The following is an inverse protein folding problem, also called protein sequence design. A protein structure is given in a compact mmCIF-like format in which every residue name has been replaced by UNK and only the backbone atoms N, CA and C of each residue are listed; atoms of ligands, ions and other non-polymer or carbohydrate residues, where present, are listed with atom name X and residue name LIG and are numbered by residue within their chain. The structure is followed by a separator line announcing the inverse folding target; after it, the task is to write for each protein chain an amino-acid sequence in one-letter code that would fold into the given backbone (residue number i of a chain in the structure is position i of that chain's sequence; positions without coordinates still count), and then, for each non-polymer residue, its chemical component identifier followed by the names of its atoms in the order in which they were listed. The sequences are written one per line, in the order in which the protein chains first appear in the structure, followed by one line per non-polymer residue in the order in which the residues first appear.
data_IF_202467942283
#
_entry.id   IF_202467942283
#
_cell.length_a   1.000
_cell.length_b   1.000
_cell.length_c   1.000
_cell.angle_alpha   90.00
_cell.angle_beta   90.00
_cell.angle_gamma   90.00
#
_symmetry.space_group_name_H-M   'P 1'
#
loop_
_entity.id
_entity.type
_entity.pdbx_description
1 polymer ?
#
# COMPACT_ATOMS: atom_id res chain seq x y z
N UNK A 1 -10.47 20.57 -22.13
CA UNK A 1 -10.09 20.02 -20.67
C UNK A 1 -9.79 20.49 -19.29
N UNK A 2 -10.76 20.59 -18.56
CA UNK A 2 -10.66 20.68 -17.37
C UNK A 2 -9.66 19.79 -16.48
N UNK A 3 -8.00 19.89 -16.35
CA UNK A 3 -7.56 18.87 -15.90
C UNK A 3 -7.46 19.46 -14.32
N UNK A 4 -8.41 18.65 -13.61
CA UNK A 4 -8.48 18.21 -12.28
C UNK A 4 -7.10 17.72 -11.78
N UNK A 5 -6.27 18.32 -11.32
CA UNK A 5 -4.63 18.05 -11.17
C UNK A 5 -5.16 17.41 -9.84
N UNK A 6 -4.50 15.88 -9.27
CA UNK A 6 -4.37 15.73 -7.55
C UNK A 6 -3.45 16.85 -7.32
N UNK A 7 -3.72 17.49 -6.38
CA UNK A 7 -2.71 18.33 -5.23
C UNK A 7 -1.08 17.70 -5.19
N UNK A 8 0.00 17.53 -5.33
CA UNK A 8 1.37 17.38 -5.47
C UNK A 8 1.96 17.70 -4.30
N UNK A 9 2.76 17.13 -3.61
CA UNK A 9 4.09 17.68 -3.00
C UNK A 9 5.03 17.33 -3.63
N UNK A 10 6.22 18.42 -3.14
CA UNK A 10 7.59 18.32 -3.61
C UNK A 10 8.32 16.99 -2.66
N UNK A 11 8.67 16.21 -3.29
CA UNK A 11 9.39 15.56 -2.49
C UNK A 11 10.89 14.60 -3.18
N UNK A 12 12.04 14.67 -2.71
CA UNK A 12 13.18 13.85 -3.31
C UNK A 12 14.25 14.95 -3.97
N UNK A 13 15.55 14.23 -4.48
CA UNK A 13 16.24 15.01 -5.49
C UNK A 13 15.01 15.50 -6.84
N UNK A 14 15.73 16.92 -7.35
CA UNK A 14 15.13 17.53 -8.18
C UNK A 14 13.43 18.01 -7.90
N UNK A 15 13.02 18.00 -6.81
CA UNK A 15 11.55 18.58 -6.96
C UNK A 15 10.51 17.85 -7.32
N UNK A 16 10.92 16.29 -7.33
CA UNK A 16 9.67 15.52 -7.77
C UNK A 16 8.76 15.89 -7.17
N UNK A 17 7.50 15.98 -8.14
CA UNK A 17 6.17 16.39 -7.69
C UNK A 17 5.37 14.59 -7.33
N UNK A 18 4.89 14.25 -6.33
CA UNK A 18 4.14 13.30 -6.01
C UNK A 18 2.88 13.54 -5.42
N UNK A 19 1.98 13.06 -6.11
CA UNK A 19 0.33 13.58 -5.95
C UNK A 19 0.21 13.21 -4.33
N UNK A 20 -1.04 13.64 -3.30
CA UNK A 20 -1.28 13.59 -2.53
C UNK A 20 -2.14 11.87 -2.55
N UNK A 21 -2.67 11.26 -3.00
CA UNK A 21 -3.36 10.32 -3.78
C UNK A 21 -2.73 9.20 -4.47
N UNK A 22 -2.10 8.60 -4.45
CA UNK A 22 -2.21 7.25 -6.07
C UNK A 22 -3.03 6.41 -5.71
N UNK A 23 -3.58 5.44 -6.54
CA UNK A 23 -3.74 4.14 -6.85
C UNK A 23 -3.49 3.03 -6.34
N UNK A 24 -3.45 2.48 -5.01
CA UNK A 24 -3.30 1.12 -5.25
C UNK A 24 -4.00 0.06 -5.73
N UNK A 25 -3.41 -0.50 -6.56
CA UNK A 25 -4.15 -1.55 -7.48
C UNK A 25 -4.12 -2.96 -7.77
N UNK A 26 -4.06 -3.16 -6.32
CA UNK A 26 -4.26 -4.45 -5.81
C UNK A 26 -5.95 -4.78 -5.35
N UNK A 27 -6.92 -3.32 -5.26
CA UNK A 27 -8.36 -3.53 -5.04
C UNK A 27 -8.95 -4.28 -6.99
N UNK A 28 -7.82 -4.38 -7.65
CA UNK A 28 -8.24 -4.81 -9.34
C UNK A 28 -8.20 -6.17 -9.66
N UNK A 29 -7.44 -6.92 -7.96
CA UNK A 29 -6.86 -8.41 -8.32
C UNK A 29 -7.51 -9.47 -7.35
N UNK A 30 -8.81 -9.09 -6.99
CA UNK A 30 -9.61 -10.02 -6.23
C UNK A 30 -9.20 -11.14 -5.32
N UNK A 31 -7.88 -10.80 -4.69
CA UNK A 31 -6.89 -12.06 -3.93
C UNK A 31 -7.62 -11.97 -2.49
N UNK A 32 -8.94 -11.02 -2.33
CA UNK A 32 -9.35 -11.10 -0.81
C UNK A 32 -10.76 -10.99 -0.36
N UNK A 33 -11.53 -11.29 -1.55
CA UNK A 33 -13.18 -10.72 -1.76
C UNK A 33 -13.26 -12.32 -1.31
N UNK A 34 -13.81 -12.60 -0.49
CA UNK A 34 -14.37 -14.20 -0.43
C UNK A 34 -15.90 -14.18 -1.04
N UNK A 35 -16.67 -13.16 -1.14
CA UNK A 35 -17.70 -13.28 -1.89
C UNK A 35 -18.12 -13.38 -2.61
N UNK A 36 -17.39 -13.42 -4.04
CA UNK A 36 -17.63 -13.18 -5.52
C UNK A 36 -16.66 -14.51 -5.86
N UNK A 37 -16.68 -15.55 -5.57
CA UNK A 37 -15.35 -16.30 -5.90
C UNK A 37 -15.74 -17.39 -6.96
N UNK A 38 -16.01 -16.41 -8.39
CA UNK A 38 -16.79 -17.18 -9.22
C UNK A 38 -15.70 -16.60 -10.36
N UNK A 39 -14.99 -15.70 -10.46
CA UNK A 39 -14.08 -14.98 -11.67
C UNK A 39 -12.52 -15.22 -11.75
N UNK A 40 -12.17 -15.29 -10.36
CA UNK A 40 -10.75 -15.96 -10.53
C UNK A 40 -9.99 -17.00 -9.51
N UNK A 41 -10.84 -17.37 -9.35
CA UNK A 41 -10.81 -19.14 -8.71
C UNK A 41 -11.05 -19.88 -9.56
N UNK A 42 -11.01 -20.13 -10.51
CA UNK A 42 -10.84 -20.67 -11.74
C UNK A 42 -9.86 -20.31 -12.73
N UNK A 43 -9.52 -19.27 -12.66
CA UNK A 43 -8.25 -18.66 -13.19
C UNK A 43 -6.89 -19.17 -12.82
N UNK A 44 -6.29 -19.44 -11.48
CA UNK A 44 -5.60 -19.77 -10.79
C UNK A 44 -4.89 -21.10 -10.34
N UNK A 45 -3.85 -21.37 -12.12
CA UNK A 45 -2.80 -21.79 -11.65
C UNK A 45 -1.62 -21.20 -12.90
N UNK A 46 -1.35 -20.50 -12.82
CA UNK A 46 -0.04 -20.01 -13.54
C UNK A 46 0.25 -18.59 -13.40
N UNK A 47 1.67 -18.32 -13.66
CA UNK A 47 1.81 -16.04 -13.67
C UNK A 47 1.14 -16.12 -14.99
N UNK A 48 0.02 -15.07 -14.70
CA UNK A 48 -1.03 -14.69 -15.63
C UNK A 48 0.15 -14.06 -16.96
N UNK A 49 -0.33 -14.63 -17.89
CA UNK A 49 0.13 -13.46 -19.53
C UNK A 49 -0.72 -12.25 -19.50
N UNK A 50 -0.27 -11.41 -20.63
CA UNK A 50 -1.24 -10.38 -21.20
C UNK A 50 -2.41 -11.03 -21.84
N UNK A 51 -2.55 -12.25 -21.90
CA UNK A 51 -3.74 -12.97 -22.60
C UNK A 51 -4.27 -14.13 -21.74
N UNK A 52 -4.25 -13.94 -20.48
CA UNK A 52 -4.96 -14.65 -19.74
C UNK A 52 -6.39 -13.91 -18.88
N UNK A 53 -6.00 -12.53 -19.07
CA UNK A 53 -7.02 -12.41 -18.58
C UNK A 53 -8.17 -11.28 -19.45
N UNK A 54 -9.40 -12.38 -19.24
CA UNK A 54 -10.60 -12.10 -20.33
C UNK A 54 -11.14 -10.14 -20.53
N UNK A 55 -10.43 -9.91 -21.23
CA UNK A 55 -10.99 -8.26 -21.35
C UNK A 55 -12.60 -7.58 -21.35
N UNK A 56 -13.04 -8.93 -21.77
CA UNK A 56 -14.62 -8.88 -22.48
C UNK A 56 -15.50 -8.85 -21.08
N UNK A 57 -14.69 -9.73 -20.12
CA UNK A 57 -15.19 -10.28 -18.81
C UNK A 57 -15.92 -9.11 -18.09
N UNK A 58 -17.15 -8.90 -17.84
CA UNK A 58 -18.07 -7.66 -16.87
C UNK A 58 -17.22 -6.93 -16.10
N UNK A 59 -16.75 -7.35 -15.38
CA UNK A 59 -15.49 -7.60 -14.02
C UNK A 59 -14.38 -6.19 -14.58
N UNK A 60 -14.06 -7.02 -15.56
CA UNK A 60 -12.38 -6.37 -16.32
C UNK A 60 -12.94 -5.45 -16.70
N UNK A 61 -13.98 -5.01 -17.34
CA UNK A 61 -14.73 -3.80 -18.24
C UNK A 61 -15.63 -3.11 -17.36
N UNK A 62 -15.78 -2.94 -15.58
CA UNK A 62 -16.20 -2.31 -14.99
C UNK A 62 -14.80 -1.84 -14.27
N UNK A 63 -13.75 -2.26 -13.97
CA UNK A 63 -12.25 -1.70 -13.71
C UNK A 63 -11.80 -1.19 -14.53
N UNK A 64 -11.57 -1.46 -15.42
CA UNK A 64 -11.18 -0.87 -16.50
C UNK A 64 -11.96 0.49 -16.91
N UNK A 65 -13.25 0.61 -16.64
CA UNK A 65 -13.81 2.17 -16.72
C UNK A 65 -13.80 2.94 -15.36
N UNK A 66 -13.39 2.26 -14.24
CA UNK A 66 -13.10 2.79 -12.95
C UNK A 66 -12.22 3.60 -12.94
N UNK A 67 -11.13 2.62 -13.65
CA UNK A 67 -9.31 3.29 -13.71
C UNK A 67 -9.38 4.67 -15.01
N UNK A 68 -10.06 4.68 -16.49
CA UNK A 68 -10.40 5.50 -16.62
C UNK A 68 -11.07 6.56 -15.84
N UNK A 69 -12.19 6.64 -15.12
CA UNK A 69 -12.91 7.89 -14.35
C UNK A 69 -11.96 8.16 -13.38
N UNK A 70 -11.02 7.12 -12.86
CA UNK A 70 -9.84 8.06 -11.82
C UNK A 70 -9.02 9.05 -12.54
N UNK A 71 -8.31 8.73 -14.00
CA UNK A 71 -7.37 9.25 -14.74
C UNK A 71 -8.42 10.42 -15.41
N UNK A 72 -9.56 10.27 -15.76
CA UNK A 72 -10.19 11.41 -15.95
C UNK A 72 -9.78 12.37 -15.09
N UNK A 73 -10.38 12.07 -14.05
CA UNK A 73 -10.69 13.22 -12.40
C UNK A 73 -8.93 13.57 -11.85
N UNK A 74 -8.28 13.29 -13.16
CA UNK A 74 -6.66 13.46 -12.44
C UNK A 74 -5.31 12.91 -11.64
N UNK A 75 -5.92 11.58 -11.40
CA UNK A 75 -5.39 10.51 -10.60
C UNK A 75 -4.30 10.00 -11.99
N UNK A 76 -2.80 10.04 -11.35
CA UNK A 76 -1.71 10.11 -11.83
C UNK A 76 -1.15 8.74 -11.55
N UNK A 77 -1.23 8.72 -10.19
CA UNK A 77 0.36 7.37 -9.79
C UNK A 77 -0.94 6.57 -9.70
N UNK A 78 0.05 5.10 -10.36
CA UNK A 78 -0.34 3.98 -10.20
C UNK A 78 -0.20 2.88 -9.64
N UNK A 79 0.06 2.17 -8.60
CA UNK A 79 0.82 1.19 -8.01
C UNK A 79 0.25 -0.23 -7.73
N UNK A 80 1.08 -1.21 -8.64
CA UNK A 80 0.51 -2.26 -8.92
C UNK A 80 1.75 -3.40 -8.64
N UNK A 81 1.50 -4.61 -8.96
CA UNK A 81 2.66 -5.79 -8.80
C UNK A 81 2.45 -7.23 -9.40
N UNK A 82 3.54 -8.08 -8.99
CA UNK A 82 3.04 -9.07 -10.23
C UNK A 82 2.33 -9.79 -9.18
N UNK A 83 2.21 -9.84 -8.18
CA UNK A 83 1.50 -10.27 -6.73
C UNK A 83 -0.01 -10.22 -6.79
N UNK A 84 -0.31 -9.49 -7.58
CA UNK A 84 -1.56 -8.37 -7.53
C UNK A 84 -2.16 -9.28 -8.69
N UNK A 85 -3.32 -10.17 -7.62
CA UNK A 85 -4.20 -11.05 -8.76
C UNK A 85 -2.95 -11.82 -9.64
N UNK A 86 -1.65 -12.29 -9.82
CA UNK A 86 -1.17 -12.92 -9.94
C UNK A 86 -0.39 -12.59 -11.46
N UNK A 87 -0.85 -11.31 -11.70
CA UNK A 87 -0.12 -10.68 -13.10
C UNK A 87 -1.50 -9.55 -13.83
N UNK A 88 -2.94 -10.09 -13.43
CA UNK A 88 -3.75 -9.37 -13.49
C UNK A 88 -3.82 -8.09 -13.51
N UNK A 89 -3.67 -7.15 -12.25
CA UNK A 89 -3.35 -6.17 -11.87
C UNK A 89 -2.52 -5.45 -13.18
N UNK A 90 -1.36 -5.59 -13.67
CA UNK A 90 -0.57 -5.42 -14.57
C UNK A 90 -0.79 -5.70 -16.05
N UNK A 91 -1.55 -6.69 -16.52
CA UNK A 91 -2.19 -6.91 -17.19
C UNK A 91 -3.83 -6.00 -17.84
N UNK A 92 -4.57 -5.44 -16.69
CA UNK A 92 -5.91 -4.99 -16.64
C UNK A 92 -5.31 -2.96 -17.12
N UNK A 93 -3.82 -2.90 -15.91
CA UNK A 93 -2.91 -1.71 -16.50
C UNK A 93 -3.39 -1.27 -18.20
N UNK A 94 -2.54 -2.52 -18.81
CA UNK A 94 -2.40 -2.78 -20.08
C UNK A 94 -3.14 -2.32 -20.81
N UNK A 95 -3.95 -3.01 -20.67
CA UNK A 95 -5.59 -2.63 -21.07
C UNK A 95 -6.08 -1.42 -21.08
N UNK A 96 -6.37 -0.78 -19.68
CA UNK A 96 -6.72 0.82 -20.10
C UNK A 96 -5.64 1.69 -20.43
N UNK A 97 -4.64 1.33 -20.29
CA UNK A 97 -3.34 2.26 -20.97
C UNK A 97 -4.18 2.35 -22.72
N UNK A 98 -3.97 1.06 -23.09
CA UNK A 98 -4.60 1.39 -24.66
C UNK A 98 -6.07 1.51 -25.05
N UNK A 99 -6.90 1.29 -24.15
CA UNK A 99 -8.19 1.89 -24.50
C UNK A 99 -8.50 3.27 -24.25
N UNK A 100 -8.14 3.51 -23.03
CA UNK A 100 -7.97 5.43 -22.59
C UNK A 100 -7.12 5.99 -23.71
N UNK A 101 -6.00 5.52 -24.07
CA UNK A 101 -5.35 6.26 -25.83
C UNK A 101 -4.46 7.59 -24.43
N UNK A 102 -4.27 7.10 -22.98
CA UNK A 102 -3.47 8.66 -22.69
C UNK A 102 -1.59 8.71 -22.76
N UNK A 103 -1.15 9.52 -23.05
CA UNK A 103 0.41 9.74 -23.16
C UNK A 103 1.00 9.15 -21.51
N UNK A 104 1.79 7.88 -21.75
CA UNK A 104 1.79 7.29 -20.56
C UNK A 104 2.97 7.75 -19.79
N UNK A 105 3.44 9.40 -20.42
CA UNK A 105 3.98 9.93 -20.25
C UNK A 105 3.46 10.99 -18.35
N UNK A 106 2.32 11.24 -18.61
CA UNK A 106 1.01 11.29 -17.71
C UNK A 106 1.03 10.74 -16.67
N UNK A 107 1.57 9.61 -16.95
CA UNK A 107 1.63 8.61 -15.88
C UNK A 107 2.87 8.24 -14.96
N UNK A 108 2.53 8.12 -13.49
CA UNK A 108 3.15 7.51 -13.02
C UNK A 108 2.73 5.82 -12.44
N UNK A 109 4.23 5.09 -13.11
CA UNK A 109 3.19 3.07 -12.93
C UNK A 109 4.60 2.70 -12.00
N UNK A 110 3.98 2.42 -10.34
CA UNK A 110 4.95 1.64 -9.79
C UNK A 110 4.67 0.13 -10.04
N UNK A 111 5.77 -1.10 -10.41
CA UNK A 111 5.26 -2.05 -9.84
C UNK A 111 6.37 -2.58 -8.78
N UNK A 112 6.33 -3.66 -9.04
CA UNK A 112 7.10 -4.40 -8.29
C UNK A 112 7.75 -5.88 -8.27
N UNK A 113 8.92 -6.30 -7.48
CA UNK A 113 9.75 -7.75 -7.30
C UNK A 113 9.92 -8.40 -6.28
N UNK A 114 10.01 -9.31 -6.01
CA UNK A 114 10.44 -10.16 -4.84
C UNK A 114 9.16 -11.22 -4.32
N UNK A 115 7.93 -10.99 -5.02
CA UNK A 115 6.85 -11.50 -4.68
C UNK A 115 5.69 -11.63 -5.98
N UNK A 116 5.83 -13.03 -6.63
CA UNK A 116 4.90 -13.22 -7.62
C UNK A 116 3.64 -13.93 -8.11
N UNK A 117 3.44 -15.75 -6.98
CA UNK A 117 2.91 -17.08 -7.99
C UNK A 117 2.06 -16.60 -5.98
N UNK A 118 0.98 -17.81 -6.28
CA UNK A 118 0.08 -17.93 -5.03
C UNK A 118 0.77 -19.41 -4.66
N UNK A 119 1.50 -20.28 -5.92
CA UNK A 119 2.29 -21.75 -5.10
C UNK A 119 2.98 -20.93 -4.59
N UNK A 120 2.93 -21.81 -2.67
CA UNK A 120 4.00 -21.34 -2.08
C UNK A 120 5.31 -21.13 -2.11
N UNK A 121 5.69 -22.38 -2.64
CA UNK A 121 7.25 -22.55 -3.06
C UNK A 121 7.92 -21.87 -4.66
N UNK A 122 6.93 -20.85 -4.90
CA UNK A 122 7.13 -19.93 -5.75
C UNK A 122 6.89 -18.31 -5.62
N UNK A 123 6.34 -18.36 -4.34
CA UNK A 123 6.04 -17.06 -4.09
C UNK A 123 6.78 -15.67 -4.18
N UNK A 124 8.10 -16.39 -3.47
CA UNK A 124 9.31 -15.64 -3.15
C UNK A 124 10.38 -15.98 -3.85
N UNK A 125 10.80 -14.99 -4.61
CA UNK A 125 12.12 -14.91 -5.74
C UNK A 125 13.13 -13.75 -5.54
N UNK A 126 14.04 -13.73 -4.99
CA UNK A 126 15.06 -12.59 -4.61
C UNK A 126 16.15 -12.20 -5.35
N UNK A 127 16.58 -13.89 -6.27
CA UNK A 127 17.49 -13.76 -7.21
C UNK A 127 17.61 -12.57 -8.11
N UNK A 128 19.31 -12.50 -8.45
CA UNK A 128 18.98 -11.38 -9.66
C UNK A 128 18.76 -11.84 -11.06
N UNK A 129 18.70 -13.06 -11.42
CA UNK A 129 17.66 -13.74 -12.86
C UNK A 129 16.68 -13.39 -12.58
N UNK A 130 15.40 -14.24 -11.11
CA UNK A 130 14.29 -13.76 -10.93
C UNK A 130 14.06 -12.18 -11.55
N UNK A 131 14.45 -11.53 -10.89
CA UNK A 131 14.31 -9.71 -10.61
C UNK A 131 14.23 -9.57 -12.59
N UNK A 132 14.94 -9.97 -12.83
CA UNK A 132 15.53 -9.45 -14.28
C UNK A 132 14.18 -10.15 -15.44
N UNK A 133 13.88 -11.07 -15.37
CA UNK A 133 12.66 -12.23 -15.32
C UNK A 133 11.16 -11.30 -15.63
N UNK A 134 11.11 -11.29 -14.14
CA UNK A 134 10.37 -10.65 -13.78
C UNK A 134 9.78 -8.97 -13.87
N UNK A 135 10.62 -7.69 -14.23
CA UNK A 135 10.60 -7.03 -15.33
C UNK A 135 10.62 -6.77 -16.44
N UNK A 136 11.16 -7.71 -17.24
CA UNK A 136 10.69 -8.25 -18.65
C UNK A 136 9.03 -8.61 -18.59
N UNK A 137 8.63 -9.16 -17.81
CA UNK A 137 7.06 -9.85 -17.87
C UNK A 137 6.02 -8.06 -17.56
N UNK A 138 6.42 -7.89 -16.50
CA UNK A 138 5.44 -6.68 -16.45
C UNK A 138 6.01 -5.53 -17.45
N UNK A 139 6.86 -5.43 -17.62
CA UNK A 139 6.90 -4.56 -19.18
C UNK A 139 5.90 -5.02 -20.28
N UNK A 140 6.40 -6.39 -20.56
CA UNK A 140 4.72 -7.16 -21.57
C UNK A 140 3.67 -7.03 -21.36
N UNK A 141 3.02 -7.06 -19.80
CA UNK A 141 1.71 -7.49 -19.04
C UNK A 141 1.42 -5.57 -19.22
N UNK A 142 1.74 -4.75 -19.12
CA UNK A 142 1.44 -3.35 -19.50
C UNK A 142 1.19 -3.05 -20.37
N UNK A 143 1.77 -3.18 -21.69
CA UNK A 143 2.56 -3.41 -22.90
C UNK A 143 3.15 -1.81 -22.77
N UNK A 144 4.14 -1.58 -21.97
CA UNK A 144 4.88 -0.70 -22.00
C UNK A 144 5.79 -0.44 -21.99
N UNK A 145 6.66 0.19 -22.45
CA UNK A 145 8.66 0.60 -22.67
C UNK A 145 9.07 0.85 -21.58
N UNK A 146 8.72 1.40 -20.53
CA UNK A 146 8.87 1.37 -19.23
C UNK A 146 8.31 1.86 -17.93
N UNK A 147 8.85 1.29 -16.80
CA UNK A 147 8.41 1.50 -15.10
C UNK A 147 8.98 2.62 -14.41
N UNK A 148 8.22 4.01 -13.84
CA UNK A 148 8.19 4.93 -13.21
C UNK A 148 9.34 5.05 -11.90
N UNK A 149 8.58 3.59 -11.40
CA UNK A 149 9.63 2.88 -9.84
C UNK A 149 9.49 1.28 -10.05
N UNK A 150 10.57 0.47 -9.70
CA UNK A 150 10.77 -0.71 -9.63
C UNK A 150 10.62 -0.49 -8.10
N UNK A 151 9.85 -1.43 -7.25
CA UNK A 151 10.01 -1.53 -6.13
C UNK A 151 10.62 -3.26 -5.52
N UNK A 152 11.35 -3.13 -4.77
CA UNK A 152 11.59 -4.44 -3.99
C UNK A 152 10.37 -4.54 -2.63
N UNK A 153 9.57 -5.80 -3.10
CA UNK A 153 8.40 -5.89 -2.61
C UNK A 153 8.78 -7.06 -1.18
N UNK A 154 8.02 -6.89 -0.23
CA UNK A 154 8.22 -7.64 0.89
C UNK A 154 9.72 -8.43 1.30
N UNK A 155 10.73 -7.61 1.53
CA UNK A 155 12.03 -8.41 2.00
C UNK A 155 12.03 -8.92 2.85
N UNK A 156 10.97 -8.91 4.04
CA UNK A 156 11.26 -9.80 5.10
C UNK A 156 10.87 -11.13 5.19
N UNK A 157 10.65 -11.66 3.30
CA UNK A 157 10.48 -12.93 2.85
C UNK A 157 11.85 -13.52 2.38
N UNK A 158 12.77 -12.31 2.49
CA UNK A 158 13.84 -12.62 1.77
C UNK A 158 14.27 -13.53 2.28
N UNK A 159 15.59 -14.44 2.40
CA UNK A 159 16.69 -15.22 3.18
C UNK A 159 17.61 -15.06 3.64
N UNK A 160 17.95 -13.36 3.50
CA UNK A 160 18.86 -12.31 3.82
C UNK A 160 18.71 -11.53 3.31
N UNK A 161 19.12 -10.55 4.28
CA UNK A 161 19.26 -8.81 3.81
C UNK A 161 21.00 -9.11 2.83
N UNK A 162 21.93 -9.52 3.38
CA UNK A 162 22.94 -10.63 2.11
C UNK A 162 22.46 -10.54 0.89
N UNK A 163 21.89 -11.69 0.83
CA UNK A 163 21.08 -11.56 -0.56
C UNK A 163 20.81 -10.10 -1.51
N UNK A 164 19.50 -10.00 -0.68
CA UNK A 164 19.36 -8.66 -1.35
C UNK A 164 20.00 -7.57 -1.56
N UNK A 165 21.36 -7.36 -0.98
CA UNK A 165 22.66 -6.49 -1.16
C UNK A 165 22.89 -7.28 -2.40
N UNK A 166 23.59 -8.33 -2.22
CA UNK A 166 24.19 -9.18 -3.82
C UNK A 166 23.46 -9.30 -4.83
N UNK A 167 22.32 -9.75 -4.71
CA UNK A 167 21.38 -10.48 -6.24
C UNK A 167 20.18 -9.34 -6.52
N UNK A 168 19.71 -8.73 -5.61
CA UNK A 168 18.41 -8.03 -5.91
C UNK A 168 18.18 -6.49 -6.39
N UNK A 169 18.99 -6.16 -5.51
CA UNK A 169 19.71 -4.43 -5.94
C UNK A 169 20.46 -4.56 -7.13
N UNK A 170 21.31 -5.00 -6.48
CA UNK A 170 22.18 -4.99 -8.23
C UNK A 170 21.48 -5.44 -9.61
N UNK A 171 20.40 -6.41 -9.37
CA UNK A 171 19.46 -6.38 -10.77
C UNK A 171 18.64 -5.27 -11.01
N UNK A 172 17.97 -5.03 -10.15
CA UNK A 172 17.63 -3.45 -9.70
C UNK A 172 17.97 -2.29 -10.53
N UNK A 173 19.12 -1.81 -9.80
CA UNK A 173 20.54 -1.07 -10.46
C UNK A 173 20.70 -1.05 -12.07
N UNK A 174 20.78 -2.63 -12.61
CA UNK A 174 21.36 -2.73 -13.80
C UNK A 174 19.46 -2.49 -14.79
N UNK A 175 18.31 -2.95 -13.98
CA UNK A 175 17.16 -2.80 -14.63
C UNK A 175 17.07 -0.82 -14.81
N UNK A 176 17.42 -0.10 -13.82
CA UNK A 176 17.86 1.48 -14.21
C UNK A 176 18.60 1.68 -15.18
N UNK A 177 19.95 1.28 -15.20
CA UNK A 177 21.16 1.43 -16.48
C UNK A 177 20.21 0.99 -17.55
N UNK A 178 19.64 -0.15 -17.56
CA UNK A 178 18.97 -0.32 -19.01
C UNK A 178 17.52 0.42 -19.48
N UNK A 179 16.90 1.43 -18.43
CA UNK A 179 16.31 2.42 -19.03
C UNK A 179 15.17 1.40 -18.80
N UNK A 180 14.51 0.37 -18.29
CA UNK A 180 13.66 -0.25 -17.64
C UNK A 180 12.58 0.35 -16.90
N UNK A 181 13.37 0.92 -15.65
CA UNK A 181 12.92 2.00 -14.79
C UNK A 181 13.83 3.06 -14.68
N UNK A 182 12.97 4.02 -13.93
CA UNK A 182 13.37 5.37 -13.82
C UNK A 182 14.18 5.53 -12.44
N UNK A 183 13.62 4.52 -11.55
CA UNK A 183 13.54 5.03 -10.22
C UNK A 183 13.59 3.55 -8.81
N UNK A 184 13.91 3.50 -8.34
CA UNK A 184 13.69 2.41 -7.29
C UNK A 184 13.47 2.47 -5.89
N UNK A 185 12.41 1.87 -5.33
CA UNK A 185 11.54 1.75 -4.18
C UNK A 185 11.88 0.42 -3.14
N UNK A 186 11.72 1.07 -1.60
CA UNK A 186 11.35 -0.19 -1.05
C UNK A 186 9.77 -0.24 -0.92
N UNK A 187 9.37 -1.68 -0.45
CA UNK A 187 8.32 -1.68 -0.11
C UNK A 187 8.13 -3.11 0.68
N UNK A 188 6.83 -2.96 2.13
CA UNK A 188 7.33 -4.01 2.80
C UNK A 188 6.59 -3.85 4.38
N UNK A 189 6.54 -4.58 4.76
CA UNK A 189 5.91 -4.45 6.23
C UNK A 189 6.58 -3.90 7.23
N UNK A 190 7.97 -4.42 8.17
CA UNK A 190 8.69 -4.79 8.97
C UNK A 190 9.19 -2.68 8.91
N UNK A 191 8.91 -1.88 9.75
CA UNK A 191 9.67 -0.51 9.37
C UNK A 191 11.23 -1.01 9.90
N UNK A 192 11.58 -1.45 10.72
CA UNK A 192 12.67 -1.97 11.26
C UNK A 192 13.83 -2.50 9.58
N UNK A 193 13.17 -3.15 9.42
CA UNK A 193 13.74 -4.14 7.87
C UNK A 193 13.89 -3.02 7.33
N UNK A 194 13.12 -2.18 7.14
CA UNK A 194 13.03 -1.15 5.93
C UNK A 194 14.25 -0.21 6.37
N UNK A 195 14.20 0.28 7.66
CA UNK A 195 15.88 1.16 7.80
C UNK A 195 17.01 0.13 7.62
N UNK A 196 17.10 -0.97 8.25
CA UNK A 196 17.77 -2.04 8.26
C UNK A 196 19.11 -2.07 6.40
N UNK A 197 17.95 -2.45 5.61
CA UNK A 197 18.10 -2.14 4.13
C UNK A 197 18.35 -1.10 3.55
N UNK A 198 17.70 0.20 4.31
CA UNK A 198 18.34 1.36 3.84
C UNK A 198 19.71 2.05 3.77
N UNK A 199 20.09 1.33 4.83
CA UNK A 199 21.51 1.48 5.71
C UNK A 199 22.35 0.86 5.30
N UNK A 200 21.95 -0.89 4.92
CA UNK A 200 22.85 -1.18 4.31
C UNK A 200 23.27 -1.16 2.55
N UNK A 201 21.86 -0.96 2.20
CA UNK A 201 22.65 0.00 0.69
C UNK A 201 23.03 1.08 0.67
N UNK A 202 22.67 1.99 1.34
CA UNK A 202 23.55 3.30 1.61
C UNK A 202 25.23 2.90 1.67
N UNK A 203 25.38 2.21 2.71
CA UNK A 203 27.02 1.78 2.57
C UNK A 203 27.84 0.91 1.95
N UNK A 204 27.33 -0.46 1.71
CA UNK A 204 27.16 -1.04 0.10
C UNK A 204 27.24 -0.53 -0.98
N UNK A 205 26.53 0.49 -1.43
CA UNK A 205 26.57 1.18 -2.69
C UNK A 205 26.50 2.67 -2.64
N UNK A 206 27.69 3.24 -1.91
CA UNK A 206 27.85 4.30 -1.62
C UNK A 206 28.37 5.09 -2.79
N UNK A 207 28.69 4.58 -4.01
CA UNK A 207 29.36 5.35 -5.41
C UNK A 207 28.10 5.50 -6.15
N UNK A 208 27.04 4.73 -5.22
CA UNK A 208 25.73 5.46 -6.47
C UNK A 208 25.09 6.54 -6.35
N UNK A 209 24.61 7.46 -6.89
CA UNK A 209 23.96 8.32 -6.01
C UNK A 209 24.07 9.00 -4.76
N UNK A 210 25.73 9.04 -4.34
CA UNK A 210 25.86 9.37 -3.04
C UNK A 210 25.44 8.50 -1.96
N UNK A 211 24.92 6.92 -2.23
CA UNK A 211 24.83 6.17 -1.24
C UNK A 211 23.02 5.78 -1.36
N UNK A 212 22.06 6.61 -2.20
CA UNK A 212 21.08 6.90 -1.86
C UNK A 212 20.44 5.66 -3.47
N UNK A 213 20.63 4.74 -2.97
CA UNK A 213 19.86 3.18 -3.83
C UNK A 213 18.53 3.59 -4.26
N UNK A 214 17.30 3.57 -3.03
CA UNK A 214 16.07 3.99 -3.35
C UNK A 214 15.43 5.07 -3.34
N UNK A 215 14.83 5.48 -4.17
CA UNK A 215 14.17 6.79 -4.15
C UNK A 215 12.88 7.05 -4.04
N UNK A 216 12.49 6.07 -3.09
CA UNK A 216 11.09 5.90 -2.85
C UNK A 216 11.14 4.88 -1.46
N UNK A 217 10.31 4.96 -0.73
CA UNK A 217 9.72 3.92 0.32
C UNK A 217 8.57 4.11 0.89
N UNK A 218 7.56 2.79 0.26
CA UNK A 218 6.18 2.71 0.74
C UNK A 218 5.96 1.60 1.82
N UNK A 219 4.83 1.94 2.98
CA UNK A 219 4.74 1.09 3.96
C UNK A 219 3.59 0.64 4.01
N UNK A 220 2.45 -0.24 4.53
CA UNK A 220 1.68 -0.64 4.50
C UNK A 220 1.00 -0.79 5.84
N UNK A 221 -0.38 -0.39 5.88
CA UNK A 221 -1.16 -0.02 7.18
C UNK A 221 0.47 0.38 8.54
N UNK A 222 1.00 0.99 8.21
CA UNK A 222 1.41 1.70 9.24
C UNK A 222 1.23 3.10 9.96
N UNK A 223 -0.05 3.94 9.39
CA UNK A 223 -0.02 4.84 9.24
C UNK A 223 -1.75 5.60 8.56
N UNK A 224 -2.46 4.92 9.72
CA UNK A 224 -4.33 5.32 10.13
C UNK A 224 -4.60 5.51 11.61
N UNK A 225 -5.88 5.58 11.59
CA UNK A 225 -6.37 5.71 13.43
C UNK A 225 -6.24 4.68 14.12
N UNK A 226 -5.55 3.70 14.20
CA UNK A 226 -5.20 3.25 15.44
C UNK A 226 -3.25 2.60 14.89
N UNK A 227 -3.04 2.79 14.06
CA UNK A 227 -1.18 2.50 13.96
C UNK A 227 -0.75 4.14 13.39
N UNK A 228 0.08 4.60 14.46
CA UNK A 228 1.04 6.22 14.04
C UNK A 228 2.59 4.91 13.93
N UNK A 229 2.96 4.15 14.35
CA UNK A 229 3.85 3.45 14.19
C UNK A 229 5.57 4.09 13.19
N UNK A 230 4.25 4.21 12.05
CA UNK A 230 5.46 5.09 10.69
C UNK A 230 5.99 6.34 11.99
N UNK A 231 5.62 7.10 11.94
CA UNK A 231 5.93 8.43 13.08
C UNK A 231 6.21 8.06 14.06
N UNK A 232 5.95 7.25 14.61
CA UNK A 232 6.24 7.19 16.79
C UNK A 232 7.45 6.15 17.26
N UNK A 233 7.12 4.70 15.97
CA UNK A 233 7.79 3.91 16.50
C UNK A 233 10.03 4.70 16.47
N UNK A 234 10.81 4.25 17.17
CA UNK A 234 11.86 4.55 16.88
C UNK A 234 12.85 3.45 16.15
N UNK A 235 13.46 3.74 15.58
CA UNK A 235 14.39 2.38 14.99
C UNK A 235 15.52 1.90 15.77
N UNK A 236 16.06 0.88 15.98
CA UNK A 236 17.03 0.18 16.84
C UNK A 236 18.02 0.96 16.37
N UNK A 237 18.97 2.25 16.42
CA UNK A 237 19.93 2.86 16.11
C UNK A 237 20.45 3.26 17.38
N UNK A 238 20.88 2.82 18.09
CA UNK A 238 21.33 3.14 19.38
C UNK A 238 21.76 4.62 19.75
N UNK A 239 22.04 5.35 18.20
CA UNK A 239 23.04 7.00 18.16
C UNK A 239 21.80 7.55 18.33
N UNK A 240 20.76 7.48 16.82
CA UNK A 240 19.74 8.52 16.72
C UNK A 240 18.44 7.82 17.06
N UNK A 241 18.11 7.03 17.75
CA UNK A 241 16.29 6.61 17.66
C UNK A 241 15.32 6.95 16.85
N UNK A 242 15.71 7.36 15.80
CA UNK A 242 14.72 7.93 14.82
C UNK A 242 13.58 7.14 14.52
N UNK A 243 12.50 7.42 13.92
CA UNK A 243 11.37 6.74 13.24
C UNK A 243 11.65 6.63 11.92
N UNK A 244 11.00 5.78 11.24
CA UNK A 244 11.43 5.42 9.29
C UNK A 244 10.94 7.13 9.17
N UNK A 245 10.13 7.29 9.29
CA UNK A 245 9.57 9.22 8.65
C UNK A 245 10.77 9.67 9.03
N UNK A 246 11.29 9.70 9.93
CA UNK A 246 12.30 10.85 10.67
C UNK A 246 13.37 10.55 9.25
N UNK A 247 13.92 9.56 9.42
CA UNK A 247 14.84 9.10 8.59
C UNK A 247 15.32 8.83 7.21
N UNK A 248 13.93 9.15 6.41
CA UNK A 248 13.21 8.82 5.64
C UNK A 248 13.30 10.57 4.49
N UNK A 249 12.88 11.83 5.89
CA UNK A 249 13.05 13.04 5.98
C UNK A 249 15.03 13.64 5.75
N UNK A 250 15.27 12.94 6.76
CA UNK A 250 16.69 12.81 6.89
C UNK A 250 17.68 12.97 5.75
N UNK A 251 17.40 11.78 4.95
CA UNK A 251 17.61 11.35 3.70
C UNK A 251 17.34 11.67 2.51
N UNK A 252 15.94 12.94 2.40
CA UNK A 252 15.26 13.41 1.48
C UNK A 252 14.89 12.23 0.41
N UNK A 253 13.80 11.18 0.90
CA UNK A 253 13.14 9.84 0.69
C UNK A 253 12.08 10.06 0.72
N UNK A 254 11.24 10.31 -0.62
CA UNK A 254 9.65 10.48 -0.48
C UNK A 254 8.97 9.33 0.22
N UNK A 255 8.07 9.26 1.04
CA UNK A 255 7.82 8.35 2.17
C UNK A 255 6.60 8.36 1.75
N UNK A 256 5.31 6.96 1.06
CA UNK A 256 4.01 6.84 0.95
C UNK A 256 3.73 6.08 2.15
N UNK A 257 2.37 5.53 2.34
CA UNK A 257 1.51 5.17 3.50
C UNK A 257 0.90 4.67 2.43
N UNK A 258 0.25 3.06 2.29
CA UNK A 258 -0.46 2.72 2.00
C UNK A 258 -1.86 1.95 3.08
N UNK A 259 -2.76 1.96 2.43
CA UNK A 259 -4.01 0.95 3.42
C UNK A 259 -4.41 1.83 4.94
N UNK A 260 -4.65 3.14 4.43
CA UNK A 260 -5.27 4.37 5.36
C UNK A 260 -6.56 3.58 5.91
N UNK A 261 -7.64 2.60 5.12
CA UNK A 261 -8.68 1.79 5.97
C UNK A 261 -8.28 0.48 6.36
N UNK A 262 -7.38 0.50 6.73
CA UNK A 262 -6.30 -1.10 7.43
C UNK A 262 -7.29 -2.42 6.68
N UNK A 263 -7.53 -2.21 5.48
CA UNK A 263 -7.31 -2.86 4.96
C UNK A 263 -9.26 -3.76 4.86
N UNK A 264 -10.13 -2.10 5.27
CA UNK A 264 -11.50 -2.57 5.71
C UNK A 264 -12.13 -2.48 7.21
N UNK A 265 -10.80 -2.35 8.00
CA UNK A 265 -11.04 -2.61 9.58
C UNK A 265 -12.02 -1.16 9.64
N UNK A 266 -11.36 0.23 9.29
CA UNK A 266 -11.66 1.29 9.24
C UNK A 266 -12.78 1.76 8.65
N UNK A 267 -13.62 0.71 8.39
CA UNK A 267 -15.17 1.18 7.81
C UNK A 267 -16.14 0.88 8.68
N UNK A 268 -17.73 1.21 7.95
CA UNK A 268 -18.92 0.90 8.93
C UNK A 268 -18.90 -0.95 8.94
N UNK A 269 -18.43 -1.66 7.90
CA UNK A 269 -18.59 -2.97 7.98
C UNK A 269 -18.27 -4.13 9.16
N UNK A 270 -18.34 -4.99 9.03
CA UNK A 270 -18.49 -6.13 10.41
C UNK A 270 -16.39 -6.06 9.48
N UNK A 271 -15.55 -5.96 10.43
CA UNK A 271 -14.45 -6.40 10.17
C UNK A 271 -14.46 -7.56 9.59
N UNK A 272 -13.89 -7.60 8.52
CA UNK A 272 -13.73 -9.22 7.36
C UNK A 272 -13.31 -10.38 8.29
N UNK A 273 -13.68 -11.43 7.91
CA UNK A 273 -13.14 -12.80 9.13
C UNK A 273 -11.78 -13.08 8.31
N UNK A 274 -11.61 -12.93 7.57
CA UNK A 274 -9.99 -13.23 7.01
C UNK A 274 -9.02 -12.39 7.29
N UNK A 275 -9.36 -11.30 7.84
CA UNK A 275 -8.02 -10.47 8.31
C UNK A 275 -7.42 -10.75 9.11
N UNK A 276 -6.15 -10.80 9.20
CA UNK A 276 -5.19 -11.00 9.83
C UNK A 276 -4.80 -10.07 11.63
N UNK A 277 -5.83 -9.42 11.65
CA UNK A 277 -5.58 -8.55 12.82
C UNK A 277 -6.71 -9.11 14.33
N UNK A 278 -6.15 -9.20 15.40
CA UNK A 278 -6.15 -9.74 16.45
C UNK A 278 -7.78 -9.31 16.91
N UNK A 279 -8.20 -10.33 17.63
CA UNK A 279 -9.93 -10.22 17.78
C UNK A 279 -10.15 -9.03 18.60
N UNK A 280 -8.84 -7.97 19.67
CA UNK A 280 -9.10 -6.69 20.20
C UNK A 280 -8.83 -5.75 19.03
N UNK A 281 -8.23 -5.74 18.14
CA UNK A 281 -8.48 -4.80 16.99
C UNK A 281 -9.61 -4.99 16.23
N UNK A 282 -9.69 -5.86 15.63
CA UNK A 282 -11.12 -6.00 15.03
C UNK A 282 -12.43 -5.46 15.55
N UNK A 283 -12.31 -5.79 17.34
CA UNK A 283 -13.23 -5.13 17.92
C UNK A 283 -13.51 -3.84 18.44
N UNK A 284 -12.27 -3.23 18.51
CA UNK A 284 -12.04 -2.15 18.76
C UNK A 284 -11.98 -1.28 17.35
N UNK A 285 -12.25 -1.79 16.31
CA UNK A 285 -12.27 -0.85 14.61
C UNK A 285 -14.02 -1.21 14.70
N UNK A 286 -14.18 -2.27 15.35
CA UNK A 286 -15.97 -2.51 15.26
C UNK A 286 -16.76 -0.81 16.32
N UNK A 287 -16.39 -1.07 17.34
CA UNK A 287 -16.28 0.31 17.94
C UNK A 287 -16.56 1.48 17.70
N UNK A 288 -15.42 1.43 17.14
CA UNK A 288 -14.77 2.87 16.12
C UNK A 288 -16.06 3.15 15.25
N UNK A 289 -16.43 2.19 13.78
CA UNK A 289 -17.36 2.01 13.49
C UNK A 289 -18.68 2.55 13.92
N UNK A 290 -19.21 1.81 15.12
CA UNK A 290 -20.35 2.30 16.06
C UNK A 290 -20.23 3.47 16.28
N UNK A 291 -19.89 4.10 16.51
CA UNK A 291 -19.09 5.64 17.21
C UNK A 291 -19.38 6.28 16.03
N UNK A 292 -19.07 6.26 15.01
CA UNK A 292 -19.20 6.92 13.81
C UNK A 292 -20.35 6.96 13.02
N UNK A 293 -20.82 5.35 12.77
CA UNK A 293 -22.77 5.45 12.75
C UNK A 293 -23.41 6.20 13.54
N UNK A 294 -23.60 5.87 14.70
CA UNK A 294 -24.33 6.77 15.76
C UNK A 294 -24.33 8.12 16.24
N UNK A 295 -23.42 8.40 14.78
CA UNK A 295 -23.53 10.23 15.32
C UNK A 295 -23.34 10.89 13.82
N UNK A 296 -23.88 9.86 12.79
CA UNK A 296 -23.77 10.13 11.66
C UNK A 296 -22.42 10.36 10.74
N UNK A 297 -21.48 9.90 11.16
CA UNK A 297 -20.16 10.08 10.83
C UNK A 297 -19.54 9.22 9.79
N UNK A 298 -19.12 9.54 8.84
CA UNK A 298 -17.97 8.60 7.72
C UNK A 298 -17.17 8.48 8.21
N UNK A 299 -16.77 6.85 8.77
CA UNK A 299 -15.68 6.44 9.05
C UNK A 299 -14.49 6.25 8.47
N UNK A 300 -14.71 5.52 6.76
CA UNK A 300 -13.75 5.55 6.27
C UNK A 300 -13.27 7.05 5.49
N UNK A 301 -13.88 8.06 5.27
CA UNK A 301 -13.68 9.28 5.34
C UNK A 301 -12.70 10.22 6.39
N UNK A 302 -12.99 9.77 7.70
CA UNK A 302 -12.12 10.60 8.44
C UNK A 302 -10.81 9.90 8.60
N UNK A 303 -10.45 8.34 8.49
CA UNK A 303 -9.79 7.34 8.12
C UNK A 303 -8.44 7.81 7.02
N UNK A 304 -9.25 8.44 5.96
CA UNK A 304 -8.46 8.71 4.82
C UNK A 304 -7.77 10.40 5.08
N UNK A 305 -8.87 10.98 5.40
CA UNK A 305 -8.52 12.57 6.18
C UNK A 305 -7.63 12.65 7.36
N UNK A 306 -7.16 11.52 8.08
CA UNK A 306 -6.08 11.61 8.79
C UNK A 306 -4.92 11.08 7.83
N UNK A 307 -4.60 10.44 7.28
CA UNK A 307 -3.84 10.06 6.47
C UNK A 307 -3.50 10.94 5.65
N UNK A 308 -4.07 11.45 5.18
CA UNK A 308 -3.43 12.83 4.45
C UNK A 308 -2.67 13.67 5.18
N UNK A 309 -2.85 14.10 6.62
CA UNK A 309 -2.65 15.18 6.98
C UNK A 309 -1.48 15.43 7.67
N UNK A 310 -0.71 13.91 7.32
CA UNK A 310 1.20 14.32 7.92
C UNK A 310 1.73 14.89 7.13
N UNK A 311 2.43 15.88 6.98
CA UNK A 311 2.66 16.48 5.63
C UNK A 311 3.87 15.67 5.43
N UNK A 312 5.26 15.19 6.30
CA UNK A 312 6.04 14.05 5.57
C UNK A 312 5.63 13.12 4.86
N UNK A 313 4.52 12.81 4.89
CA UNK A 313 4.02 11.53 3.79
C UNK A 313 3.65 11.76 2.67
N UNK A 314 4.53 11.61 1.66
CA UNK A 314 4.53 12.17 0.93
C UNK A 314 3.21 11.79 -0.41
N UNK A 315 2.50 10.30 -0.16
CA UNK A 315 1.18 10.09 -0.72
C UNK A 315 0.78 8.64 0.01
N UNK A 316 -0.82 8.74 -0.34
CA UNK A 316 -1.31 7.93 0.39
C UNK A 316 -2.04 6.96 -0.51
N UNK A 317 -1.60 5.67 -0.83
CA UNK A 317 -2.21 4.83 -1.17
C UNK A 317 -3.64 4.25 -1.05
N UNK A 318 -5.34 4.58 -1.85
CA UNK A 318 -6.12 4.09 -1.71
C UNK A 318 -6.35 3.15 -2.72
N UNK A 319 -7.29 2.06 -2.01
CA UNK A 319 -7.52 1.26 -3.16
C UNK A 319 -9.03 1.63 -3.68
N UNK A 320 -8.98 1.59 -4.85
CA UNK A 320 -10.08 2.02 -5.63
C UNK A 320 -10.82 0.93 -6.54
N UNK A 321 -11.16 0.50 -5.70
CA UNK A 321 -12.25 -1.05 -7.14
C UNK A 321 -13.10 -0.58 -7.38
N UNK A 322 -13.98 0.22 -7.15
CA UNK A 322 -15.25 0.77 -8.05
C UNK A 322 -15.09 1.72 -8.33
N UNK A 323 -16.12 2.76 -9.14
CA UNK A 323 -16.16 4.22 -9.32
C UNK A 323 -16.34 5.03 -7.94
N UNK A 324 -17.57 4.55 -7.10
CA UNK A 324 -17.76 5.10 -6.24
C UNK A 324 -16.86 5.55 -4.86
N UNK A 325 -15.60 4.89 -5.27
CA UNK A 325 -14.28 4.57 -4.35
C UNK A 325 -13.84 5.82 -4.89
N UNK A 326 -13.54 6.00 -6.21
CA UNK A 326 -12.90 7.06 -6.83
C UNK A 326 -13.64 8.33 -6.61
N UNK A 327 -15.33 8.43 -6.66
CA UNK A 327 -15.67 9.66 -6.27
C UNK A 327 -15.37 9.73 -4.40
N UNK A 328 -15.13 8.99 -3.95
CA UNK A 328 -14.99 9.11 -2.18
C UNK A 328 -13.51 9.97 -2.43
N UNK A 329 -12.32 9.23 -3.32
CA UNK A 329 -11.41 9.51 -2.79
C UNK A 329 -11.08 11.42 -3.41
N UNK A 330 -11.87 11.73 -4.47
CA UNK A 330 -12.15 13.33 -4.92
C UNK A 330 -12.94 13.75 -3.70
N UNK A 331 -13.74 12.87 -3.04
CA UNK A 331 -14.42 13.86 -2.06
C UNK A 331 -13.48 14.04 -0.70
N UNK A 332 -12.30 13.44 -1.03
CA UNK A 332 -11.34 13.23 0.24
C UNK A 332 -10.47 14.40 -0.39
N UNK A 333 -9.90 14.95 -1.51
CA UNK A 333 -9.06 15.68 -1.50
C UNK A 333 -9.72 16.79 -2.21
N UNK A 334 -10.82 17.10 -2.51
CA UNK A 334 -11.48 18.25 -2.09
C UNK A 334 -11.67 19.14 -0.51
N UNK A 335 -12.08 18.02 0.06
CA UNK A 335 -11.89 18.50 1.57
C UNK A 335 -10.80 19.44 1.85
N UNK A 336 -9.66 18.35 2.07
CA UNK A 336 -8.35 18.45 2.12
C UNK A 336 -7.64 19.21 1.67
N UNK A 337 -7.58 20.20 0.35
CA UNK A 337 -6.86 21.51 -0.50
C UNK A 337 -7.97 22.47 0.51
N UNK A 338 -8.56 22.35 1.43
CA UNK A 338 -8.69 23.51 1.74
C UNK A 338 -8.36 24.09 2.95
N UNK A 339 -7.56 22.80 3.52
CA UNK A 339 -6.16 23.12 4.36
C UNK A 339 -4.94 23.29 3.90
N UNK A 340 -4.48 23.35 2.92
CA UNK A 340 -3.22 23.87 2.19
C UNK A 340 -3.06 25.60 1.76
N UNK A 341 -4.32 25.70 1.73
CA UNK A 341 -5.00 27.02 1.45
C UNK A 341 -5.15 27.93 2.75
N UNK A 342 -5.01 27.40 3.61
CA UNK A 342 -5.06 27.88 5.26
C UNK A 342 -3.19 27.99 5.69
N UNK A 343 -2.91 29.22 5.45
CA UNK A 343 -1.13 30.14 6.36
C UNK A 343 -0.98 28.74 7.70
N UNK A 344 -0.82 27.57 7.69
CA UNK A 344 -0.38 27.07 8.99
C UNK A 344 0.60 26.13 8.60
N UNK A 345 1.93 26.52 8.74
CA UNK A 345 3.00 25.65 8.72
C UNK A 345 3.35 25.42 9.89
N UNK A 346 2.53 24.41 10.53
CA UNK A 346 2.77 23.71 12.10
C UNK A 346 3.95 23.40 12.06
N UNK A 347 5.09 24.11 13.28
CA UNK A 347 6.11 23.17 13.45
C UNK A 347 6.57 22.74 14.04
N UNK A 348 7.98 21.77 13.54
CA UNK A 348 8.44 20.59 14.23
C UNK A 348 8.30 20.58 15.67
N UNK A 349 7.96 19.60 16.55
CA UNK A 349 8.39 19.21 17.93
C UNK A 349 9.01 17.60 17.47
N UNK A 350 10.36 17.29 18.17
CA UNK A 350 11.51 16.02 18.72
C UNK A 350 10.52 15.48 19.46
N UNK A 351 10.36 14.08 19.27
CA UNK A 351 10.51 12.88 19.72
C UNK A 351 10.49 13.48 21.17
N UNK A 352 9.33 12.93 22.21
CA UNK A 352 9.09 13.04 23.31
C UNK A 352 8.60 11.46 23.73
N UNK A 353 8.73 11.00 24.72
CA UNK A 353 8.12 9.37 25.05
C UNK A 353 6.92 9.40 25.06
N UNK A 354 5.95 10.50 24.31
CA UNK A 354 4.39 10.65 24.55
C UNK A 354 4.21 10.50 22.98
N UNK A 355 4.94 10.03 22.08
CA UNK A 355 4.87 10.69 20.18
C UNK A 355 3.99 10.42 19.71
N UNK A 356 2.82 9.32 20.05
CA UNK A 356 1.71 9.19 19.79
C UNK A 356 0.55 10.39 19.95
N UNK A 357 0.42 10.38 21.01
CA UNK A 357 -0.24 11.64 21.90
C UNK A 357 -0.08 12.98 21.19
N UNK A 358 0.78 13.84 20.94
CA UNK A 358 1.43 14.86 20.16
C UNK A 358 0.72 14.84 19.09
N UNK A 359 1.43 13.99 18.11
CA UNK A 359 0.98 13.41 16.29
C UNK A 359 -0.51 13.30 16.35
N UNK A 360 -1.58 12.49 17.27
CA UNK A 360 -3.26 12.26 17.00
C UNK A 360 -3.45 14.15 17.36
N UNK A 361 -3.21 15.04 18.15
CA UNK A 361 -3.74 16.05 18.59
C UNK A 361 -3.25 17.34 17.32
N UNK A 362 -1.59 17.25 17.02
CA UNK A 362 -1.95 17.83 15.67
C UNK A 362 -2.26 17.26 14.84
N UNK A 363 -2.72 16.25 14.48
CA UNK A 363 -3.17 16.28 13.23
C UNK A 363 -5.18 16.46 13.49
N UNK A 364 -5.97 16.44 14.46
CA UNK A 364 -7.04 17.13 15.35
C UNK A 364 -6.70 18.58 14.64
N UNK A 365 -5.78 19.07 15.20
CA UNK A 365 -5.77 20.74 15.24
C UNK A 365 -6.15 21.07 13.37
N UNK A 366 -4.87 20.17 12.78
CA UNK A 366 -4.74 20.16 11.00
C UNK A 366 -6.19 20.01 10.61
N UNK A 367 -6.85 18.69 10.94
CA UNK A 367 -8.06 18.57 9.80
C UNK A 367 -9.38 19.54 10.32
N UNK A 368 -9.28 20.82 11.42
CA UNK A 368 -10.17 21.41 11.84
C UNK A 368 -10.76 21.69 10.66
N UNK A 369 -10.19 22.84 10.63
CA UNK A 369 -10.62 23.71 9.12
C UNK A 369 -11.66 22.79 8.07
N UNK A 370 -11.92 21.39 7.68
CA UNK A 370 -12.08 20.62 6.92
C UNK A 370 -13.23 19.54 7.38
N UNK A 371 -13.08 19.53 8.75
CA UNK A 371 -14.17 18.57 9.33
C UNK A 371 -15.72 19.54 10.58
N UNK A 372 -16.63 18.75 10.28
CA UNK A 372 -17.62 19.43 11.10
C UNK A 372 -17.61 19.08 12.23
N UNK A 373 -18.22 19.69 13.25
CA UNK A 373 -18.14 19.98 14.39
C UNK A 373 -18.19 18.34 15.03
N UNK A 374 -19.23 17.78 14.82
CA UNK A 374 -19.28 16.30 14.93
C UNK A 374 -18.28 15.63 14.68
N UNK A 375 -17.93 15.35 12.93
CA UNK A 375 -16.60 15.01 12.96
C UNK A 375 -15.50 14.88 13.65
N UNK A 376 -15.07 16.42 14.04
CA UNK A 376 -14.31 16.41 14.80
C UNK A 376 -14.40 15.60 16.58
N UNK A 377 -15.80 15.85 17.10
CA UNK A 377 -15.93 15.04 18.60
C UNK A 377 -15.86 14.06 18.33
N UNK A 378 -16.14 13.12 16.99
CA UNK A 378 -16.09 11.84 16.61
C UNK A 378 -14.51 10.94 17.04
N UNK A 379 -13.44 12.31 15.81
CA UNK A 379 -12.34 11.91 15.87
C UNK A 379 -11.75 11.96 17.37
N UNK A 380 -12.30 13.09 18.00
CA UNK A 380 -11.56 13.36 19.47
C UNK A 380 -12.13 11.95 20.40
N UNK A 381 -13.01 11.30 20.14
CA UNK A 381 -13.54 10.21 21.14
C UNK A 381 -12.72 9.12 20.28
N UNK A 382 -12.81 9.13 19.10
CA UNK A 382 -12.02 7.75 19.12
C UNK A 382 -10.29 7.40 18.98
N UNK A 383 -9.81 8.92 18.90
CA UNK A 383 -8.33 9.25 19.06
C UNK A 383 -7.98 9.36 20.93
N UNK A 384 -8.56 9.13 21.20
CA UNK A 384 -8.67 9.57 23.49
C UNK A 384 -8.10 8.31 23.70
N UNK A 385 -7.26 8.46 23.78
CA UNK A 385 -5.68 6.86 25.15
C UNK A 385 -6.22 7.03 26.23
N UNK A 386 -6.98 7.64 26.71
CA UNK A 386 -7.86 6.33 28.09
C UNK A 386 -8.85 6.07 27.77
N UNK A 387 -9.82 6.37 27.19
CA UNK A 387 -11.45 6.03 27.09
C UNK A 387 -11.58 5.73 25.64
N UNK A 388 -10.81 5.83 24.19
CA UNK A 388 -11.33 5.47 23.11
C UNK A 388 -10.95 4.29 22.80
N UNK A 389 -11.84 3.67 21.21
CA UNK A 389 -11.69 2.33 20.85
C UNK A 389 -10.38 1.61 20.82
N UNK A 390 -9.20 2.36 20.36
CA UNK A 390 -8.05 1.76 20.73
C UNK A 390 -7.03 2.01 22.02
N UNK A 391 -7.16 3.08 22.85
CA UNK A 391 -6.80 2.87 24.18
C UNK A 391 -5.47 1.72 24.43
N UNK A 392 -6.63 0.56 24.35
CA UNK A 392 -6.03 -1.18 25.12
C UNK A 392 -5.29 -1.12 23.64
N UNK A 393 -5.25 -0.92 22.53
CA UNK A 393 -4.42 -1.78 21.48
C UNK A 393 -2.94 -0.97 21.84
N UNK A 394 -2.91 0.09 21.80
CA UNK A 394 -1.82 0.94 22.04
C UNK A 394 -1.18 0.56 23.19
N UNK A 395 -1.74 0.64 24.11
CA UNK A 395 -0.94 0.04 25.27
C UNK A 395 -0.14 -0.97 25.25
N UNK A 396 -1.19 -2.08 24.61
CA UNK A 396 -0.42 -3.72 24.42
C UNK A 396 0.26 -3.75 23.07
N UNK A 397 0.84 -2.67 22.25
CA UNK A 397 1.25 -2.81 21.36
C UNK A 397 0.29 -3.76 20.01
N UNK A 398 -0.65 -3.50 20.20
CA UNK A 398 -1.70 -4.50 19.70
C UNK A 398 -1.95 -4.09 18.05
N UNK A 399 -1.90 -2.87 17.63
CA UNK A 399 -1.66 -2.34 16.31
C UNK A 399 -0.57 -2.95 15.25
N UNK A 400 0.50 -3.23 16.22
CA UNK A 400 2.16 -3.93 15.47
C UNK A 400 1.56 -4.58 14.86
N UNK A 401 2.27 -4.53 13.07
CA UNK A 401 1.86 -5.31 12.42
C UNK A 401 3.38 -5.69 11.55
N UNK A 402 3.76 -7.13 11.40
CA UNK A 402 4.88 -7.32 10.62
C UNK A 402 4.83 -8.04 9.45
N UNK A 403 3.54 -7.98 8.72
CA UNK A 403 3.40 -8.75 7.54
C UNK A 403 3.19 -10.57 7.76
N UNK A 404 4.25 -11.05 8.73
CA UNK A 404 4.35 -12.35 8.47
C UNK A 404 2.58 -13.29 8.98
N UNK A 405 1.81 -13.03 10.29
CA UNK A 405 0.70 -13.60 9.71
C UNK A 405 -0.59 -13.28 9.64
N UNK A 406 -0.45 -12.61 8.17
CA UNK A 406 -1.04 -12.62 6.91
C UNK A 406 -0.37 -13.32 6.01
N UNK A 407 0.98 -13.95 5.49
CA UNK A 407 1.56 -15.01 5.05
C UNK A 407 1.19 -16.16 5.75
N UNK A 408 1.03 -16.58 7.05
CA UNK A 408 0.90 -18.02 7.42
C UNK A 408 -0.65 -18.02 7.04
N UNK A 409 -1.63 -17.13 7.30
CA UNK A 409 -2.78 -17.24 7.08
C UNK A 409 -3.43 -17.78 5.85
N UNK A 410 -2.47 -17.22 5.07
CA UNK A 410 -2.80 -17.43 3.12
C UNK A 410 -1.97 -18.82 3.00
N UNK A 411 -1.04 -19.50 3.66
CA UNK A 411 -0.17 -20.43 3.40
C UNK A 411 -1.14 -21.57 3.72
N UNK A 412 -1.48 -21.40 4.94
CA UNK A 412 -2.19 -22.21 6.09
C UNK A 412 -3.93 -22.45 4.93
N UNK A 413 -4.56 -21.62 4.39
CA UNK A 413 -5.58 -21.98 3.99
C UNK A 413 -5.02 -22.85 2.40
N UNK A 414 -4.33 -22.30 1.46
CA UNK A 414 -3.57 -23.30 0.87
C UNK A 414 -3.47 -24.47 0.80
N UNK A 415 -2.78 -24.83 2.09
CA UNK A 415 -2.51 -25.80 2.49
C UNK A 415 -3.42 -26.99 2.74
N UNK A 416 -4.44 -26.53 3.60
CA UNK A 416 -5.86 -27.00 4.21
C UNK A 416 -6.62 -27.26 2.93
N UNK A 417 -6.39 -26.19 1.73
CA UNK A 417 -7.26 -26.73 0.59
C UNK A 417 -6.96 -27.72 -0.28
N UNK A 418 -5.67 -27.84 -0.39
CA UNK A 418 -4.43 -28.87 -1.35
C UNK A 418 -5.23 -30.34 -0.47
N UNK A 419 -5.52 -30.57 0.97
CA UNK A 419 -5.94 -31.34 1.44
C UNK A 419 -7.02 -31.86 1.46
N UNK A 420 -7.95 -30.83 1.51
CA UNK A 420 -9.51 -31.29 0.94
C UNK A 420 -9.87 -31.83 -0.09
N UNK A 421 -9.12 -30.88 -1.79
CA UNK A 421 -8.94 -31.39 -2.74
C UNK A 421 -8.46 -32.71 -3.04
N UNK A 422 -7.23 -33.24 -2.53
CA UNK A 422 -7.28 -34.55 -2.05
C UNK A 422 -7.71 -35.26 -1.39
N UNK A 423 -8.00 -35.44 -0.57
CA UNK A 423 -9.38 -35.81 0.27
C UNK A 423 -10.49 -36.21 -0.67
N UNK A 424 -11.14 -35.23 -1.36
CA UNK A 424 -12.06 -35.48 -2.39
C UNK A 424 -12.02 -36.11 -3.82
N UNK A 425 -10.71 -36.37 -3.87
CA UNK A 425 -10.09 -36.93 -5.15
C UNK A 425 -9.82 -38.50 -4.95
N UNK A 426 -9.57 -38.52 -3.33
CA UNK A 426 -8.97 -39.94 -3.14
C UNK A 426 -10.85 -41.14 -2.58
N UNK A 427 -12.24 -39.74 -2.12
CA UNK A 427 -13.21 -40.43 -2.36
C UNK A 427 -14.07 -40.98 -3.64
N UNK A 428 -13.81 -39.84 -4.47
CA UNK A 428 -14.16 -40.42 -5.87
C UNK A 428 -13.10 -41.21 -6.48
N UNK A 429 -12.32 -41.54 -6.04
CA UNK A 429 -11.60 -42.92 -6.67
C UNK A 429 -12.55 -44.28 -6.19
N UNK A 430 -12.42 -43.87 -4.81
CA UNK A 430 -13.21 -45.39 -3.97
C UNK A 430 -14.59 -45.73 -4.46
N UNK A 431 -15.38 -44.54 -4.80
CA UNK A 431 -16.86 -44.61 -5.59
C UNK A 431 -17.16 -45.04 -6.81
N UNK A 432 -15.88 -45.51 -7.24
CA UNK A 432 -15.73 -46.03 -9.02
C UNK A 432 -15.26 -46.97 -8.78
N UNK A 433 -15.06 -48.57 -7.57
CA UNK A 433 -15.23 -49.46 -7.41
C UNK A 433 -16.28 -50.00 -6.35
#
# INVERSE_FOLDING_TARGET
MNTNIIPSRIFGRENSQVPIIGIGCSSFANNFVASECDVVSALSVNQETAHSLPKDHPKVKEWIKTLQKAIDLGFNLLDTAPWYGHGSSEVLIGFALKDINIDRKRLIINTKIGRYDAEPSKQFDFSYDMTIKSVKRSLDRMGCGYIDVLQLHDPEFAPSVDLLMKETIPAMLECKKRGWTKALGLTGYPLELHYEILECASREFSLVNDGRVFDQVLTYCHFNLHNQNLCTLPMKDEKKKLSLMEYCKSKSIPLMAAAPLSMGLLTHNTPPFWHPASVELKQACRIAGEIAADNGVNLPMLATLFALAHDDISCTLIGMGCERDVENAMTAIERFSKIENTESSISNMNSTNDGGKALRKEIQIKLRPVLTDTESKVLQIILNEKNGPFAQIWKSNGQSWDGMKEADMFWDQVQGGKEAADKNMRQRSLSKH
#
